data_IF_193057294717
#
_entry.id   IF_193057294717
#
_cell.length_a   1.000
_cell.length_b   1.000
_cell.length_c   1.000
_cell.angle_alpha   90.00
_cell.angle_beta   90.00
_cell.angle_gamma   90.00
#
_symmetry.space_group_name_H-M   'P 1'
#
loop_
_entity.id
_entity.type
_entity.pdbx_description
1 polymer ?
#
# COMPACT_ATOMS: atom_id res chain seq x y z
N UNK A 1 45.40 -25.51 -36.08
CA UNK A 1 44.04 -25.13 -36.16
C UNK A 1 42.91 -26.50 -36.16
N UNK A 2 42.58 -26.18 -35.06
CA UNK A 2 41.51 -25.53 -34.67
C UNK A 2 40.78 -25.38 -33.05
N UNK A 3 40.88 -23.87 -32.57
CA UNK A 3 40.41 -23.59 -31.85
C UNK A 3 38.83 -23.37 -31.50
N UNK A 4 38.09 -24.35 -30.79
CA UNK A 4 36.41 -24.53 -30.52
C UNK A 4 36.22 -23.38 -29.73
N UNK A 5 35.94 -22.12 -30.00
CA UNK A 5 35.41 -20.86 -29.00
C UNK A 5 34.14 -21.77 -28.46
N UNK A 6 33.97 -22.09 -26.92
CA UNK A 6 32.71 -22.40 -26.47
C UNK A 6 31.54 -20.82 -25.83
N UNK A 7 31.12 -21.16 -27.20
CA UNK A 7 30.59 -19.55 -26.69
C UNK A 7 29.38 -19.68 -25.66
N UNK A 8 29.32 -18.87 -24.80
CA UNK A 8 28.53 -19.14 -23.40
C UNK A 8 27.48 -18.02 -23.55
N UNK A 9 26.16 -18.85 -24.24
CA UNK A 9 25.58 -18.60 -24.30
C UNK A 9 24.57 -17.87 -22.64
N UNK A 10 24.81 -16.30 -22.33
CA UNK A 10 24.13 -16.43 -21.27
C UNK A 10 22.66 -16.64 -21.45
N UNK A 11 22.18 -17.82 -20.85
CA UNK A 11 20.42 -17.56 -20.80
C UNK A 11 20.46 -16.29 -19.50
N UNK A 12 19.58 -14.97 -20.76
CA UNK A 12 19.08 -13.82 -19.66
C UNK A 12 18.01 -14.78 -19.11
N UNK A 13 18.24 -15.01 -17.88
CA UNK A 13 17.28 -15.44 -16.76
C UNK A 13 16.02 -14.05 -16.61
N UNK A 14 14.70 -14.52 -17.74
CA UNK A 14 13.97 -13.90 -18.14
C UNK A 14 12.89 -13.53 -16.93
N UNK A 15 12.83 -12.59 -16.13
CA UNK A 15 11.65 -12.33 -15.20
C UNK A 15 10.37 -12.19 -15.91
N UNK A 16 10.01 -13.30 -15.86
CA UNK A 16 8.78 -13.59 -15.65
C UNK A 16 7.37 -12.91 -14.69
N UNK A 17 6.78 -11.91 -15.05
CA UNK A 17 5.74 -11.52 -14.05
C UNK A 17 4.09 -11.73 -14.61
N UNK A 18 3.64 -11.57 -13.14
CA UNK A 18 1.90 -11.51 -13.13
C UNK A 18 1.45 -10.19 -13.64
N UNK A 19 0.59 -9.43 -14.15
CA UNK A 19 0.43 -8.38 -13.90
C UNK A 19 -1.46 -8.13 -13.81
N UNK A 20 -1.50 -7.41 -12.46
CA UNK A 20 -2.63 -7.63 -12.32
C UNK A 20 -3.45 -6.22 -12.57
N UNK A 21 -4.86 -6.04 -13.47
CA UNK A 21 -4.93 -5.26 -13.90
C UNK A 21 -6.56 -4.59 -13.04
N UNK A 22 -7.02 -3.46 -12.97
CA UNK A 22 -7.78 -2.62 -12.09
C UNK A 22 -9.47 -3.48 -12.64
N UNK A 23 -9.43 -3.94 -13.94
CA UNK A 23 -10.74 -4.65 -14.05
C UNK A 23 -10.59 -6.32 -13.64
N UNK A 24 -9.39 -6.65 -12.81
CA UNK A 24 -9.84 -7.33 -11.95
C UNK A 24 -8.79 -8.56 -13.56
N UNK A 25 -8.77 -8.41 -14.19
CA UNK A 25 -8.01 -9.56 -15.23
C UNK A 25 -6.41 -9.65 -14.68
N UNK A 26 -6.02 -10.79 -14.79
CA UNK A 26 -4.48 -11.33 -14.27
C UNK A 26 -3.90 -11.76 -15.97
N UNK A 27 -2.54 -10.94 -16.25
CA UNK A 27 -2.14 -11.39 -17.50
C UNK A 27 -0.61 -12.18 -17.03
N UNK A 28 -0.13 -13.09 -17.54
CA UNK A 28 1.01 -13.84 -17.11
C UNK A 28 1.95 -13.57 -18.56
N UNK A 29 3.17 -13.08 -18.32
CA UNK A 29 3.83 -13.50 -19.23
C UNK A 29 5.47 -12.34 -18.83
N UNK A 30 6.13 -12.09 -19.88
CA UNK A 30 7.66 -11.76 -19.55
C UNK A 30 7.40 -9.84 -19.65
N UNK A 31 7.74 -9.08 -18.68
CA UNK A 31 7.54 -7.42 -19.52
C UNK A 31 9.05 -7.22 -20.29
N UNK A 32 8.66 -7.07 -21.08
CA UNK A 32 9.98 -6.43 -22.29
C UNK A 32 9.86 -4.84 -22.16
N UNK A 33 9.25 -3.77 -22.04
CA UNK A 33 9.52 -2.63 -21.54
C UNK A 33 7.98 -1.94 -20.68
N UNK A 34 8.94 -0.85 -19.95
CA UNK A 34 7.96 0.04 -19.12
C UNK A 34 8.48 1.42 -19.59
N UNK A 35 7.46 2.28 -20.24
CA UNK A 35 7.44 3.27 -20.70
C UNK A 35 6.56 4.68 -19.58
N UNK A 36 6.26 5.67 -19.78
CA UNK A 36 5.64 6.71 -19.53
C UNK A 36 4.08 6.30 -19.17
N UNK A 37 3.40 5.49 -20.04
CA UNK A 37 1.99 5.36 -20.13
C UNK A 37 1.89 3.84 -20.46
N UNK A 38 2.60 2.64 -20.79
CA UNK A 38 2.28 1.95 -21.11
C UNK A 38 3.77 0.68 -20.84
N UNK A 39 2.88 -0.37 -20.10
CA UNK A 39 3.93 -1.71 -20.23
C UNK A 39 4.05 -2.74 -21.10
N UNK A 40 4.68 -3.03 -21.77
CA UNK A 40 5.15 -4.40 -22.96
C UNK A 40 4.88 -5.18 -22.45
N UNK A 41 3.88 -6.25 -22.40
CA UNK A 41 3.98 -7.71 -22.20
C UNK A 41 4.04 -8.56 -23.16
N UNK A 42 4.93 -9.82 -22.91
CA UNK A 42 5.23 -10.96 -24.20
C UNK A 42 4.73 -12.15 -23.31
N UNK A 43 3.50 -12.65 -24.13
CA UNK A 43 3.04 -13.81 -23.68
C UNK A 43 2.54 -14.88 -24.75
N UNK A 44 2.91 -16.26 -24.57
CA UNK A 44 2.33 -17.26 -25.57
C UNK A 44 3.58 -16.36 -27.64
N UNK A 45 4.37 -15.45 -27.58
CA UNK A 45 5.18 -15.11 -28.66
C UNK A 45 4.08 -14.37 -29.25
N UNK A 46 3.42 -13.44 -28.63
CA UNK A 46 2.73 -12.20 -28.70
C UNK A 46 3.12 -11.21 -28.02
N UNK A 47 3.57 -9.29 -28.44
CA UNK A 47 3.90 -8.48 -27.82
C UNK A 47 2.02 -8.17 -27.87
N UNK A 48 2.25 -7.51 -26.58
CA UNK A 48 0.96 -6.86 -26.30
C UNK A 48 1.32 -5.00 -25.61
N UNK A 49 0.86 -4.26 -26.09
CA UNK A 49 0.40 -3.27 -24.70
C UNK A 49 -0.21 -3.36 -23.82
N UNK A 50 -0.16 -2.61 -22.38
CA UNK A 50 -0.73 -2.89 -21.65
C UNK A 50 -0.90 -1.35 -20.46
N UNK A 51 -1.78 -0.23 -20.61
CA UNK A 51 -2.13 0.59 -20.26
C UNK A 51 -1.41 1.08 -18.54
N UNK A 52 -0.25 1.61 -18.38
CA UNK A 52 -0.06 1.49 -17.02
C UNK A 52 -1.25 1.92 -16.12
N UNK A 53 -2.40 3.10 -16.65
CA UNK A 53 -3.52 3.27 -16.22
C UNK A 53 -4.83 2.50 -15.91
N UNK A 54 -4.47 1.29 -16.51
CA UNK A 54 -5.06 0.23 -15.84
C UNK A 54 -4.55 -0.92 -15.36
N UNK A 55 -3.37 -0.35 -14.64
CA UNK A 55 -2.67 -1.86 -14.38
C UNK A 55 -2.88 -1.64 -12.67
N UNK A 56 -3.15 -2.81 -11.87
CA UNK A 56 -3.01 -2.31 -9.98
C UNK A 56 -1.48 -2.71 -9.79
N UNK A 57 -1.19 -3.92 -10.33
CA UNK A 57 0.68 -4.39 -9.83
C UNK A 57 0.73 -5.17 -11.04
N UNK A 58 2.27 -4.81 -10.71
CA UNK A 58 3.25 -6.15 -11.56
C UNK A 58 4.13 -6.83 -10.50
N UNK A 59 3.63 -8.03 -10.37
CA UNK A 59 4.43 -8.51 -9.47
C UNK A 59 5.60 -10.13 -10.17
N UNK A 60 6.41 -10.01 -10.06
CA UNK A 60 7.99 -10.19 -10.73
C UNK A 60 8.40 -11.98 -9.95
N UNK A 61 8.06 -12.80 -10.84
CA UNK A 61 8.80 -14.10 -10.04
C UNK A 61 9.82 -13.96 -9.39
N UNK A 62 10.63 -14.90 -8.16
CA UNK A 62 11.57 -15.45 -7.81
C UNK A 62 10.94 -14.96 -6.40
N UNK A 63 11.83 -15.76 -5.63
CA UNK A 63 12.26 -15.37 -3.94
C UNK A 63 12.00 -14.27 -3.69
N UNK A 64 11.15 -13.54 -3.09
CA UNK A 64 10.88 -12.26 -1.82
C UNK A 64 12.27 -12.84 -0.88
N UNK A 65 13.28 -12.09 -0.45
CA UNK A 65 13.66 -12.14 1.05
C UNK A 65 13.09 -12.35 1.95
N UNK A 66 13.07 -12.31 2.80
CA UNK A 66 12.15 -11.80 4.04
C UNK A 66 12.47 -11.04 4.79
N UNK A 67 11.59 -9.70 5.01
CA UNK A 67 11.84 -8.36 5.46
C UNK A 67 13.08 -8.78 6.05
N UNK A 68 13.95 -8.48 6.38
CA UNK A 68 15.45 -9.00 7.24
C UNK A 68 14.84 -7.58 8.13
N UNK A 69 14.71 -7.81 9.83
CA UNK A 69 14.81 -7.20 10.57
C UNK A 69 16.27 -6.15 10.20
N UNK A 70 16.51 -5.19 10.13
CA UNK A 70 18.26 -3.80 10.13
C UNK A 70 18.94 -4.63 10.69
N UNK A 71 19.83 -5.58 10.42
CA UNK A 71 21.13 -6.66 10.63
C UNK A 71 22.15 -5.11 11.63
N UNK A 72 22.80 -5.63 12.61
CA UNK A 72 23.53 -4.79 13.37
C UNK A 72 24.80 -3.86 12.06
N UNK A 73 24.93 -2.72 12.34
CA UNK A 73 25.16 -2.03 11.28
C UNK A 73 24.75 -1.50 10.22
N UNK A 74 23.23 -1.75 9.27
CA UNK A 74 22.86 -1.19 8.63
C UNK A 74 22.20 0.06 9.17
N UNK A 75 22.13 1.04 8.41
CA UNK A 75 20.88 2.54 8.60
C UNK A 75 19.35 2.04 7.92
N UNK A 76 18.63 2.50 8.43
CA UNK A 76 16.82 2.64 8.04
C UNK A 76 16.91 4.09 7.61
N UNK A 77 16.62 4.20 6.69
CA UNK A 77 16.20 5.96 6.54
C UNK A 77 14.65 5.82 5.71
N UNK A 78 13.76 6.69 6.26
CA UNK A 78 12.10 6.86 5.95
C UNK A 78 11.74 8.08 5.65
N UNK A 79 11.18 8.24 4.96
CA UNK A 79 11.21 9.10 4.13
C UNK A 79 9.45 10.01 3.90
N UNK A 80 8.74 10.91 4.02
CA UNK A 80 7.58 11.50 4.10
C UNK A 80 6.40 10.89 3.27
N UNK A 81 7.20 10.31 2.08
CA UNK A 81 6.26 9.63 1.23
C UNK A 81 5.94 8.10 1.66
N UNK A 82 6.39 7.77 2.62
CA UNK A 82 5.78 6.50 3.03
C UNK A 82 6.93 5.72 2.68
N UNK A 83 8.38 6.08 1.72
CA UNK A 83 9.09 5.04 1.41
C UNK A 83 9.82 4.91 2.49
N UNK A 84 10.90 3.23 2.46
CA UNK A 84 11.52 2.96 3.64
C UNK A 84 12.73 2.10 2.85
N UNK A 85 13.83 2.72 2.99
CA UNK A 85 15.09 1.82 2.61
C UNK A 85 16.11 1.69 3.38
N UNK A 86 16.96 0.46 3.44
CA UNK A 86 17.80 -0.14 4.03
C UNK A 86 19.32 0.11 3.66
N UNK A 87 19.99 0.81 4.15
CA UNK A 87 21.55 1.21 3.68
C UNK A 87 22.46 0.98 4.35
N UNK A 88 23.61 0.80 3.57
CA UNK A 88 24.82 0.35 4.05
C UNK A 88 25.33 1.50 5.22
N UNK A 89 25.20 2.73 4.74
CA UNK A 89 25.60 3.96 5.06
C UNK A 89 24.82 5.20 4.59
N UNK A 90 24.68 6.59 5.23
CA UNK A 90 24.09 8.05 4.91
C UNK A 90 25.37 8.75 5.28
N UNK A 91 25.55 9.54 4.27
CA UNK A 91 26.26 10.94 4.31
C UNK A 91 25.17 12.29 4.00
N UNK A 92 25.82 13.59 4.23
CA UNK A 92 25.47 14.53 4.47
C UNK A 92 26.03 15.72 3.59
N UNK A 93 25.79 15.57 2.03
CA UNK A 93 26.22 17.24 1.24
C UNK A 93 25.04 17.93 1.79
N UNK A 94 25.57 19.22 2.50
CA UNK A 94 24.99 20.04 2.27
C UNK A 94 23.57 20.17 3.18
N UNK A 95 22.52 19.88 2.33
CA UNK A 95 21.02 19.82 3.03
C UNK A 95 20.88 18.55 1.93
N UNK A 96 21.54 17.53 1.07
CA UNK A 96 21.12 16.38 0.68
C UNK A 96 21.64 15.18 1.47
N UNK A 97 20.61 14.37 1.70
CA UNK A 97 21.19 13.26 2.02
C UNK A 97 22.03 12.52 1.59
N UNK A 98 22.81 11.48 0.99
CA UNK A 98 23.07 10.64 0.35
C UNK A 98 23.19 9.23 0.94
N UNK A 99 22.25 8.71 0.50
CA UNK A 99 21.71 7.30 0.94
C UNK A 99 22.62 6.14 0.41
N UNK A 100 23.30 5.10 0.29
CA UNK A 100 23.78 4.03 -0.60
C UNK A 100 22.93 2.65 0.06
N UNK A 101 21.84 2.90 -0.67
CA UNK A 101 20.77 1.25 -0.25
C UNK A 101 21.20 0.20 -0.80
N UNK A 102 21.33 -0.48 -0.18
CA UNK A 102 21.07 -2.39 -0.46
C UNK A 102 20.45 -2.62 -1.66
N UNK A 103 19.38 -2.19 -2.14
CA UNK A 103 18.88 -2.20 -3.13
C UNK A 103 18.73 -1.35 -4.08
N UNK A 104 18.28 -0.08 -3.95
CA UNK A 104 18.17 0.83 -4.40
C UNK A 104 19.55 1.70 -5.50
N UNK A 105 20.33 1.32 -4.76
CA UNK A 105 21.76 2.27 -4.86
C UNK A 105 22.06 3.35 -4.30
N UNK A 106 22.94 4.06 -4.39
CA UNK A 106 23.24 5.66 -4.07
C UNK A 106 22.15 6.59 -4.40
N UNK A 107 21.69 7.29 -3.40
CA UNK A 107 20.37 7.72 -3.85
C UNK A 107 20.83 9.32 -3.01
N UNK A 108 20.16 10.46 -3.74
CA UNK A 108 20.14 11.44 -2.91
C UNK A 108 18.72 12.18 -3.17
N UNK A 109 18.72 12.05 -1.66
CA UNK A 109 17.43 12.82 -1.24
C UNK A 109 17.48 14.43 -0.57
N UNK A 110 16.80 15.04 -1.01
CA UNK A 110 16.79 16.14 0.04
C UNK A 110 16.68 15.75 1.71
N UNK A 111 17.15 17.07 2.51
CA UNK A 111 17.14 16.72 3.70
C UNK A 111 15.26 16.59 4.18
N UNK A 112 14.62 17.69 3.87
CA UNK A 112 13.53 17.78 4.16
C UNK A 112 12.62 16.59 4.09
N UNK A 113 12.59 15.50 2.38
CA UNK A 113 12.29 14.62 2.61
C UNK A 113 12.10 13.72 3.32
N UNK A 114 13.18 13.56 4.46
CA UNK A 114 13.91 12.54 5.35
C UNK A 114 12.62 12.41 6.73
N UNK A 115 12.52 11.91 6.58
CA UNK A 115 11.15 11.92 8.14
C UNK A 115 11.89 11.34 9.33
N UNK A 116 13.14 10.21 8.85
CA UNK A 116 13.97 9.48 10.25
C UNK A 116 14.96 8.42 9.38
N UNK A 117 15.80 8.71 10.47
CA UNK A 117 17.28 7.89 9.81
C UNK A 117 17.93 7.10 11.19
N UNK A 118 17.37 5.92 10.95
CA UNK A 118 17.67 4.90 12.16
C UNK A 118 19.22 4.09 11.90
N UNK A 119 19.81 4.67 13.25
CA UNK A 119 21.35 3.53 12.95
C UNK A 119 20.92 2.48 13.98
N UNK A 120 20.14 1.76 14.95
CA UNK A 120 20.36 0.95 15.52
C UNK A 120 19.21 -0.53 15.18
N UNK A 121 18.84 -1.40 15.37
CA UNK A 121 18.04 -2.22 15.24
C UNK A 121 16.88 -1.28 16.23
N UNK A 122 15.37 -1.77 16.00
CA UNK A 122 14.73 -1.86 17.06
C UNK A 122 14.36 -3.09 18.06
N UNK A 123 13.60 -3.30 19.39
CA UNK A 123 13.46 -4.09 19.84
C UNK A 123 12.13 -3.65 20.79
N UNK A 124 10.87 -4.24 21.14
CA UNK A 124 9.78 -4.60 21.42
C UNK A 124 9.43 -3.11 22.45
N UNK A 125 11.01 -3.23 23.57
CA UNK A 125 11.09 -2.12 24.41
C UNK A 125 11.42 -0.60 23.83
N UNK A 126 11.64 -0.32 22.92
CA UNK A 126 11.52 0.75 22.33
C UNK A 126 10.69 1.20 20.97
N UNK A 127 9.90 0.29 20.67
CA UNK A 127 9.65 0.15 19.30
C UNK A 127 8.53 1.21 18.97
N UNK A 128 7.65 1.27 20.12
CA UNK A 128 6.55 2.05 20.59
C UNK A 128 7.37 3.55 20.57
N UNK A 129 8.43 3.37 21.80
CA UNK A 129 8.30 5.22 21.32
C UNK A 129 9.17 5.56 20.44
N UNK A 130 9.90 4.77 19.60
CA UNK A 130 10.52 5.43 18.35
C UNK A 130 9.48 5.33 17.50
N UNK A 131 8.20 4.40 17.23
CA UNK A 131 7.49 5.15 15.91
C UNK A 131 6.30 6.78 16.81
N UNK A 132 6.13 6.98 18.12
CA UNK A 132 6.05 8.19 18.53
C UNK A 132 6.65 9.28 17.72
N UNK A 133 8.03 9.10 18.05
CA UNK A 133 8.92 10.19 17.89
C UNK A 133 9.07 10.85 16.76
N UNK A 134 9.04 9.33 15.44
CA UNK A 134 8.74 9.71 14.63
C UNK A 134 7.33 10.24 13.52
N UNK A 135 6.51 10.01 14.22
CA UNK A 135 5.38 10.31 14.40
C UNK A 135 5.05 12.00 14.17
N UNK A 136 5.57 12.14 15.72
CA UNK A 136 5.73 13.31 16.31
C UNK A 136 6.04 14.73 15.21
N UNK A 137 6.48 14.90 14.13
CA UNK A 137 6.71 16.12 12.97
C UNK A 137 7.30 17.28 13.37
N UNK A 138 8.60 17.22 14.24
CA UNK A 138 8.75 18.07 15.13
C UNK A 138 9.28 19.06 14.41
N UNK A 139 8.78 20.73 15.12
CA UNK A 139 9.90 21.55 14.22
C UNK A 139 10.93 21.92 14.14
N UNK A 140 11.97 21.08 15.55
CA UNK A 140 13.24 21.09 15.38
C UNK A 140 14.16 19.60 15.31
N UNK A 141 15.06 19.37 14.78
CA UNK A 141 15.58 18.10 14.58
C UNK A 141 16.15 17.38 15.92
N UNK A 142 15.30 16.03 15.67
CA UNK A 142 15.46 15.29 16.99
C UNK A 142 16.84 14.32 17.02
N UNK A 143 18.24 14.79 17.86
CA UNK A 143 18.59 13.34 18.46
C UNK A 143 18.23 12.15 19.10
N UNK A 144 17.83 11.17 18.48
CA UNK A 144 17.80 10.30 19.51
C UNK A 144 18.22 9.24 20.11
N UNK A 145 18.65 9.18 21.43
CA UNK A 145 19.69 8.25 21.95
C UNK A 145 18.89 6.94 23.00
N UNK A 146 19.22 6.27 22.69
CA UNK A 146 18.99 4.88 23.45
C UNK A 146 19.54 4.22 24.91
N UNK A 147 19.02 4.84 25.89
CA UNK A 147 19.21 4.01 27.42
C UNK A 147 18.74 3.12 28.26
N UNK A 148 19.24 2.09 27.90
CA UNK A 148 18.15 0.58 28.36
C UNK A 148 17.67 0.93 27.41
N UNK A 149 16.03 0.30 28.04
CA UNK A 149 14.91 0.14 27.35
C UNK A 149 14.02 1.96 27.07
N UNK A 150 14.97 3.00 26.99
CA UNK A 150 13.89 3.82 27.00
C UNK A 150 14.97 4.72 25.59
N UNK A 151 13.97 5.67 24.76
CA UNK A 151 14.39 6.24 24.16
C UNK A 151 14.62 7.96 24.47
N UNK A 152 15.14 8.72 24.61
CA UNK A 152 15.62 9.88 25.09
C UNK A 152 15.49 10.80 24.21
N UNK A 153 15.79 11.84 23.94
CA UNK A 153 15.63 12.98 22.49
C UNK A 153 16.57 14.19 23.11
N UNK A 154 16.91 14.68 22.51
CA UNK A 154 17.65 16.03 22.27
C UNK A 154 17.45 16.88 21.28
N UNK A 155 16.54 18.04 21.48
CA UNK A 155 16.21 19.56 20.30
C UNK A 155 17.83 19.83 20.06
N UNK A 156 17.60 19.85 18.41
CA UNK A 156 18.74 20.99 17.89
C UNK A 156 18.69 20.91 16.38
N UNK A 157 19.97 20.68 15.58
CA UNK A 157 19.83 21.13 14.20
C UNK A 157 21.18 19.92 13.78
N UNK A 158 20.44 19.15 12.70
CA UNK A 158 21.45 18.21 12.24
C UNK A 158 22.41 19.24 11.07
N UNK A 159 23.90 19.29 11.38
CA UNK A 159 24.38 20.40 10.77
C UNK A 159 25.62 19.35 9.56
N UNK A 160 25.75 18.14 10.00
CA UNK A 160 26.53 17.38 9.27
C UNK A 160 26.86 15.67 9.65
N UNK A 161 26.70 14.92 8.79
CA UNK A 161 26.75 13.55 8.86
C UNK A 161 28.04 13.27 8.01
N UNK A 162 28.99 12.62 8.13
CA UNK A 162 29.95 11.59 7.51
C UNK A 162 29.91 10.18 7.96
N UNK A 163 30.88 9.53 7.46
CA UNK A 163 30.84 8.20 7.81
C UNK A 163 31.14 7.57 9.14
N UNK A 164 31.97 8.61 10.02
CA UNK A 164 32.28 8.55 11.20
C UNK A 164 31.30 9.32 12.46
N UNK A 165 31.23 10.63 11.96
CA UNK A 165 30.24 11.43 13.15
C UNK A 165 29.24 11.86 12.65
N UNK A 166 27.97 12.03 13.45
CA UNK A 166 27.21 13.11 13.03
C UNK A 166 27.28 14.35 13.74
N UNK A 167 27.42 15.80 13.05
CA UNK A 167 27.33 17.20 13.79
C UNK A 167 26.11 17.45 14.51
N UNK A 168 25.76 17.79 15.37
CA UNK A 168 24.65 18.35 16.39
C UNK A 168 25.03 19.36 16.86
N UNK A 169 23.99 20.54 16.59
CA UNK A 169 23.74 21.77 17.00
C UNK A 169 23.00 21.92 18.28
N UNK A 170 23.22 22.38 19.27
CA UNK A 170 22.49 22.72 20.36
C UNK A 170 23.28 23.90 20.36
N UNK A 171 21.77 24.76 20.09
CA UNK A 171 22.31 26.24 20.21
C UNK A 171 22.96 26.74 19.14
N UNK A 172 24.15 27.43 19.71
CA UNK A 172 25.44 27.60 18.76
C UNK A 172 26.44 26.86 18.83
N UNK A 173 26.62 25.66 19.98
CA UNK A 173 27.31 25.05 20.00
C UNK A 173 27.39 23.98 18.60
N UNK A 174 28.55 23.28 18.60
CA UNK A 174 28.57 22.78 17.51
C UNK A 174 29.00 21.04 18.26
N UNK A 175 28.40 20.10 18.33
CA UNK A 175 28.55 18.73 18.84
C UNK A 175 28.79 17.86 18.42
N UNK A 176 30.11 17.31 18.04
CA UNK A 176 30.26 16.24 17.24
C UNK A 176 29.99 14.71 18.03
N UNK A 177 29.20 13.64 17.35
CA UNK A 177 28.60 12.75 18.00
C UNK A 177 29.52 11.28 16.92
N UNK A 178 30.11 10.50 17.88
CA UNK A 178 30.61 9.81 17.00
C UNK A 178 29.43 8.42 16.84
N UNK A 179 29.05 8.03 15.72
CA UNK A 179 28.54 7.24 14.96
C UNK A 179 28.77 5.86 15.68
N UNK A 180 29.78 5.39 15.86
CA UNK A 180 29.92 4.01 16.72
C UNK A 180 29.27 3.95 18.34
N UNK A 181 28.83 5.12 18.78
CA UNK A 181 28.28 4.62 19.71
C UNK A 181 27.19 4.05 19.96
N UNK A 182 27.00 3.14 20.81
CA UNK A 182 25.49 2.10 20.90
C UNK A 182 24.65 2.81 21.09
N UNK A 183 25.05 4.08 22.22
CA UNK A 183 23.40 5.01 22.51
C UNK A 183 23.02 5.66 21.34
N UNK A 184 23.96 6.17 20.47
CA UNK A 184 23.61 6.82 19.19
C UNK A 184 22.01 5.59 18.29
N UNK A 185 20.77 6.26 18.51
CA UNK A 185 19.86 5.53 18.20
C UNK A 185 19.17 6.06 16.40
N UNK A 186 18.95 7.05 16.31
CA UNK A 186 18.49 7.82 15.62
C UNK A 186 18.59 9.78 15.37
N UNK A 187 18.11 9.94 14.42
CA UNK A 187 17.78 11.60 13.83
C UNK A 187 16.19 11.68 13.15
N UNK A 188 15.54 12.22 13.86
CA UNK A 188 14.21 12.67 12.94
C UNK A 188 14.23 14.46 12.67
N UNK A 189 14.59 14.26 11.85
CA UNK A 189 14.56 15.83 11.41
C UNK A 189 13.72 16.68 11.22
N UNK A 190 13.35 17.88 11.62
CA UNK A 190 12.34 19.16 12.18
C UNK A 190 12.25 19.15 10.74
N UNK A 191 10.47 19.85 10.75
CA UNK A 191 9.94 20.55 9.47
C UNK A 191 10.27 19.75 7.76
N UNK A 192 9.95 17.92 8.53
CA UNK A 192 9.88 17.06 7.41
C UNK A 192 8.55 17.50 6.21
N UNK A 193 8.83 17.36 4.89
CA UNK A 193 7.89 18.19 4.09
C UNK A 193 7.29 16.81 3.05
N UNK A 194 5.98 17.00 2.98
CA UNK A 194 5.57 15.60 2.05
C UNK A 194 6.19 15.85 0.69
N UNK A 195 6.65 15.17 -0.32
CA UNK A 195 6.87 14.94 -1.46
C UNK A 195 6.34 16.14 -2.16
N UNK A 196 7.08 16.77 -2.69
CA UNK A 196 6.61 17.40 -3.92
C UNK A 196 5.93 16.94 -5.38
N UNK A 197 6.24 15.60 -4.99
CA UNK A 197 5.04 15.04 -6.58
C UNK A 197 4.45 13.85 -5.89
N UNK A 198 3.24 13.94 -6.33
CA UNK A 198 2.30 12.84 -5.96
C UNK A 198 2.89 11.53 -6.90
N UNK A 199 3.03 10.47 -5.96
CA UNK A 199 3.73 8.86 -6.49
C UNK A 199 2.58 8.50 -7.77
N UNK A 200 3.16 8.19 -8.80
CA UNK A 200 2.49 6.99 -9.35
C UNK A 200 2.16 6.13 -9.16
N UNK A 201 3.20 5.10 -8.62
CA UNK A 201 3.35 3.89 -7.75
C UNK A 201 4.62 3.53 -6.82
N UNK A 202 4.19 2.75 -5.94
CA UNK A 202 5.25 2.25 -5.27
C UNK A 202 5.83 0.88 -5.65
N UNK A 203 6.91 1.12 -5.58
CA UNK A 203 8.01 -0.09 -5.52
C UNK A 203 8.82 -0.79 -4.63
N UNK A 204 8.22 -2.10 -4.83
CA UNK A 204 8.73 -3.02 -3.45
C UNK A 204 9.94 -4.03 -4.12
N UNK A 205 11.15 -3.91 -3.29
CA UNK A 205 12.08 -4.44 -3.27
C UNK A 205 12.12 -6.02 -2.99
N UNK A 206 12.81 -6.93 -3.09
CA UNK A 206 13.07 -7.89 -2.77
C UNK A 206 13.63 -8.08 -1.33
N UNK A 207 14.26 -7.29 -0.85
CA UNK A 207 14.55 -7.03 0.88
C UNK A 207 13.41 -6.37 1.17
N UNK A 208 12.31 -6.39 1.18
CA UNK A 208 11.12 -5.23 1.98
C UNK A 208 11.25 -4.13 1.56
N UNK A 209 12.33 -3.28 1.15
CA UNK A 209 12.28 -1.93 1.19
C UNK A 209 11.03 -1.56 -0.11
N UNK A 210 10.49 -0.17 0.53
CA UNK A 210 9.58 0.32 -0.42
C UNK A 210 9.89 1.61 -1.30
N UNK A 211 9.97 2.17 -1.95
CA UNK A 211 10.24 3.22 -2.70
C UNK A 211 9.01 3.96 -3.31
N UNK A 212 8.32 4.92 -3.30
CA UNK A 212 7.71 6.23 -3.67
C UNK A 212 8.09 6.48 -5.45
N UNK A 213 7.56 6.01 -6.43
CA UNK A 213 8.13 6.90 -7.37
C UNK A 213 6.90 7.51 -7.89
N UNK A 214 7.63 8.67 -8.71
CA UNK A 214 7.00 9.53 -9.80
C UNK A 214 7.13 9.19 -11.18
N UNK A 215 7.88 8.06 -11.15
CA UNK A 215 7.76 7.62 -12.72
C UNK A 215 8.74 6.31 -12.78
N UNK A 216 8.92 5.26 -13.57
CA UNK A 216 9.35 3.84 -14.00
C UNK A 216 9.22 3.93 -15.23
N UNK A 217 10.83 3.58 -15.70
CA UNK A 217 10.79 3.03 -17.20
C UNK A 217 11.76 2.09 -16.76
N UNK A 218 11.63 0.94 -17.81
CA UNK A 218 12.35 -0.41 -18.19
C UNK A 218 12.97 -0.19 -19.71
N UNK A 219 14.27 -0.65 -19.79
CA UNK A 219 14.89 -0.73 -21.03
C UNK A 219 15.43 -2.09 -20.91
N UNK A 220 15.45 -3.04 -21.39
CA UNK A 220 16.08 -4.68 -21.06
C UNK A 220 15.83 -4.85 -19.45
N UNK A 221 16.78 -5.43 -18.80
CA UNK A 221 16.65 -5.96 -17.30
C UNK A 221 17.21 -4.68 -16.55
N UNK A 222 16.95 -3.56 -16.81
CA UNK A 222 17.52 -2.41 -16.23
C UNK A 222 16.35 -1.26 -15.97
N UNK A 223 15.95 -1.00 -14.71
CA UNK A 223 14.64 -0.08 -14.47
C UNK A 223 15.62 1.44 -13.93
N UNK A 224 15.04 2.77 -15.22
CA UNK A 224 15.41 3.95 -14.35
C UNK A 224 13.78 4.46 -13.62
N UNK A 225 14.44 4.47 -12.45
CA UNK A 225 13.57 5.00 -11.07
C UNK A 225 13.92 6.67 -10.85
N UNK A 226 12.33 7.02 -10.71
CA UNK A 226 12.28 8.83 -10.55
C UNK A 226 11.50 8.50 -9.01
N UNK A 227 12.31 8.36 -7.89
CA UNK A 227 11.89 9.03 -6.79
C UNK A 227 10.93 10.13 -6.33
N UNK A 228 9.48 9.80 -6.00
CA UNK A 228 8.68 11.25 -5.11
C UNK A 228 9.22 12.09 -4.54
N UNK A 229 10.30 11.52 -4.01
CA UNK A 229 11.49 12.48 -2.54
C UNK A 229 12.31 13.30 -3.81
N UNK A 230 12.77 12.60 -5.00
CA UNK A 230 13.74 13.01 -5.54
C UNK A 230 14.77 12.62 -6.36
N UNK A 231 15.50 13.21 -7.64
CA UNK A 231 16.33 12.51 -7.84
C UNK A 231 16.12 11.68 -8.73
N UNK A 232 17.05 10.47 -8.93
CA UNK A 232 16.83 9.30 -10.00
C UNK A 232 18.28 8.18 -9.72
N UNK A 233 17.51 7.06 -9.56
CA UNK A 233 18.54 5.86 -9.81
C UNK A 233 18.20 4.85 -10.69
N UNK A 234 19.02 3.75 -11.35
CA UNK A 234 18.96 2.53 -12.30
C UNK A 234 19.29 1.66 -11.09
N UNK A 235 18.37 0.23 -11.23
CA UNK A 235 18.51 -0.90 -11.05
C UNK A 235 17.82 -1.98 -11.52
N UNK A 236 18.82 -3.09 -11.70
CA UNK A 236 17.94 -4.53 -12.34
C UNK A 236 17.13 -4.95 -11.91
N UNK A 237 16.72 -5.48 -12.56
CA UNK A 237 14.80 -6.12 -12.65
C UNK A 237 14.94 -7.15 -11.21
N UNK A 238 16.14 -8.36 -10.90
CA UNK A 238 16.53 -9.07 -10.36
C UNK A 238 15.71 -8.16 -8.72
N UNK A 239 16.57 -6.70 -8.49
CA UNK A 239 16.05 -6.70 -7.07
C UNK A 239 15.03 -6.04 -6.76
N UNK A 240 13.87 -6.58 -7.76
CA UNK A 240 12.44 -5.96 -7.61
C UNK A 240 11.66 -7.47 -7.66
N UNK A 241 10.52 -7.07 -6.52
CA UNK A 241 9.15 -7.57 -5.82
C UNK A 241 8.03 -7.40 -6.80
N UNK A 242 7.54 -6.25 -6.52
CA UNK A 242 6.73 -5.87 -7.23
C UNK A 242 6.46 -3.60 -7.33
N UNK A 243 5.30 -3.57 -8.57
CA UNK A 243 5.41 -2.72 -8.68
C UNK A 243 3.71 -2.22 -8.61
N UNK A 244 3.65 -1.25 -7.61
CA UNK A 244 2.45 -1.32 -7.22
C UNK A 244 1.86 0.43 -7.95
N UNK A 245 0.82 0.35 -8.62
CA UNK A 245 0.02 1.36 -9.44
C UNK A 245 -1.34 1.55 -8.97
N UNK A 246 -1.72 0.93 -8.02
CA UNK A 246 -3.17 1.21 -7.49
C UNK A 246 -3.14 2.44 -6.51
N UNK A 247 -1.68 2.75 -5.87
CA UNK A 247 -1.99 3.88 -5.12
C UNK A 247 -2.96 5.15 -5.77
N UNK A 248 -3.91 5.69 -4.83
CA UNK A 248 -4.76 6.28 -5.51
C UNK A 248 -5.92 6.07 -6.46
N UNK A 249 -5.63 5.29 -7.66
CA UNK A 249 -6.40 4.48 -8.22
C UNK A 249 -8.09 3.61 -7.77
N UNK A 250 -7.08 2.91 -6.83
CA UNK A 250 -8.54 1.96 -5.37
C UNK A 250 -8.64 2.72 -4.29
N UNK A 251 -9.75 2.82 -3.87
CA UNK A 251 -10.59 3.31 -2.78
C UNK A 251 -11.30 2.33 -2.52
N UNK A 252 -10.98 1.97 -1.17
CA UNK A 252 -11.79 0.60 -0.61
C UNK A 252 -12.92 1.45 -0.08
N UNK A 253 -14.33 0.56 -0.29
CA UNK A 253 -15.41 1.55 0.18
C UNK A 253 -15.52 1.28 1.85
N UNK A 254 -15.04 0.29 2.47
CA UNK A 254 -14.71 0.71 3.97
C UNK A 254 -14.11 1.65 4.33
N UNK A 255 -12.90 2.11 3.69
CA UNK A 255 -12.43 3.63 3.62
C UNK A 255 -13.20 5.17 3.34
N UNK A 256 -14.23 4.92 3.28
CA UNK A 256 -15.67 5.81 2.59
C UNK A 256 -16.41 6.01 3.48
N UNK A 257 -16.96 7.49 4.63
CA UNK A 257 -18.10 7.52 5.12
C UNK A 257 -18.84 7.63 3.76
N UNK A 258 -20.57 6.57 3.90
CA UNK A 258 -21.30 7.08 3.56
C UNK A 258 -22.24 8.24 4.00
N UNK A 259 -22.20 8.82 3.04
CA UNK A 259 -22.82 10.34 3.07
C UNK A 259 -24.24 10.05 3.94
N UNK A 260 -25.03 8.83 3.27
CA UNK A 260 -26.37 8.76 4.12
C UNK A 260 -26.70 7.35 4.41
N UNK A 261 -26.43 6.85 6.00
CA UNK A 261 -27.11 5.67 5.99
C UNK A 261 -27.94 5.18 6.69
N UNK A 262 -29.29 4.41 6.27
CA UNK A 262 -30.53 4.59 6.62
C UNK A 262 -30.45 3.38 7.27
N UNK A 263 -31.29 2.65 7.84
CA UNK A 263 -31.46 1.34 8.21
C UNK A 263 -32.70 1.62 9.35
N UNK A 264 -33.76 0.37 8.46
CA UNK A 264 -35.23 0.70 8.99
C UNK A 264 -35.44 -0.96 9.24
N UNK A 265 -35.44 -1.38 11.18
CA UNK A 265 -35.30 -2.49 11.49
C UNK A 265 -37.40 -2.88 11.43
N UNK A 266 -37.32 -4.40 11.05
CA UNK A 266 -38.15 -4.92 10.90
C UNK A 266 -39.00 -4.86 11.97
N UNK A 267 -38.69 -4.97 13.63
CA UNK A 267 -39.49 -4.83 14.86
C UNK A 267 -38.78 -3.61 15.14
N UNK A 268 -39.37 -2.78 15.59
CA UNK A 268 -39.72 -1.52 16.29
C UNK A 268 -38.01 -0.65 16.62
N UNK A 269 -38.50 0.80 17.27
CA UNK A 269 -37.16 1.52 16.68
C UNK A 269 -36.04 1.19 17.64
N UNK A 270 -36.38 -0.23 19.17
CA UNK A 270 -35.73 -0.30 20.28
C UNK A 270 -34.32 -0.89 19.92
N UNK A 271 -33.80 -1.33 18.58
CA UNK A 271 -32.64 -2.15 18.28
C UNK A 271 -31.69 -1.80 17.46
N UNK A 272 -32.19 -0.05 17.12
CA UNK A 272 -30.83 0.50 16.14
C UNK A 272 -29.44 0.28 16.03
N UNK A 273 -29.15 0.54 17.40
CA UNK A 273 -27.51 0.15 17.32
C UNK A 273 -27.29 -1.69 17.51
N UNK A 274 -27.74 -2.36 17.26
CA UNK A 274 -27.43 -3.51 17.34
C UNK A 274 -27.08 -4.19 15.72
N UNK A 275 -27.64 -3.76 14.42
CA UNK A 275 -27.62 -3.88 13.30
C UNK A 275 -26.41 -3.06 12.82
N UNK A 276 -25.60 -1.89 13.37
CA UNK A 276 -24.55 -0.72 12.60
C UNK A 276 -23.82 -2.16 11.76
N UNK A 277 -23.71 -1.67 10.42
CA UNK A 277 -22.78 -1.51 9.16
C UNK A 277 -21.70 -2.15 9.95
N UNK A 278 -21.32 -3.25 9.62
CA UNK A 278 -19.16 -3.94 10.27
C UNK A 278 -18.32 -3.15 8.95
N UNK A 279 -17.53 -3.11 9.29
CA UNK A 279 -16.84 -2.53 8.47
C UNK A 279 -15.71 -3.26 8.51
N UNK A 280 -14.63 -4.05 7.36
CA UNK A 280 -13.45 -5.01 7.37
C UNK A 280 -13.56 -5.61 8.33
N UNK A 281 -15.06 -6.08 9.18
CA UNK A 281 -14.81 -7.33 9.84
C UNK A 281 -16.25 -7.51 10.36
N UNK A 282 -16.18 -9.31 10.26
CA UNK A 282 -17.46 -10.37 10.80
C UNK A 282 -18.36 -9.24 11.72
N UNK A 283 -19.65 -9.88 12.29
CA UNK A 283 -20.39 -9.73 13.23
C UNK A 283 -19.60 -10.84 14.14
N UNK A 284 -19.17 -11.79 14.33
CA UNK A 284 -18.19 -12.27 15.13
C UNK A 284 -17.32 -11.33 16.18
N UNK A 285 -17.10 -10.25 15.41
CA UNK A 285 -16.31 -9.56 16.29
C UNK A 285 -15.18 -8.43 15.23
N UNK A 286 -14.47 -7.68 15.84
CA UNK A 286 -13.20 -7.09 15.11
C UNK A 286 -12.60 -7.08 14.81
N UNK A 287 -11.66 -8.23 15.10
CA UNK A 287 -10.98 -9.29 14.46
C UNK A 287 -10.86 -10.55 13.56
N UNK A 288 -12.39 -10.72 13.59
CA UNK A 288 -12.94 -11.91 12.81
C UNK A 288 -12.97 -11.40 11.01
N UNK A 289 -11.94 -11.85 10.23
CA UNK A 289 -12.35 -11.53 8.67
C UNK A 289 -13.99 -12.02 8.28
N UNK A 290 -14.63 -10.72 6.84
CA UNK A 290 -15.84 -11.14 6.75
C UNK A 290 -15.42 -12.59 5.46
N UNK A 291 -16.09 -13.35 5.84
CA UNK A 291 -16.19 -14.69 4.87
C UNK A 291 -17.88 -15.07 4.06
N UNK A 292 -16.96 -15.37 3.04
CA UNK A 292 -18.20 -15.81 2.16
C UNK A 292 -18.31 -17.02 1.47
N UNK A 293 -19.10 -18.20 1.90
CA UNK A 293 -19.20 -19.47 1.21
C UNK A 293 -17.34 -19.97 1.28
N UNK A 294 -16.61 -20.07 2.42
CA UNK A 294 -15.44 -20.49 2.39
C UNK A 294 -14.23 -19.36 2.15
N UNK A 295 -14.51 -18.46 1.30
CA UNK A 295 -13.42 -17.13 1.27
C UNK A 295 -13.26 -16.27 1.80
N UNK A 296 -12.14 -15.71 2.24
CA UNK A 296 -12.00 -15.36 3.26
C UNK A 296 -11.21 -13.23 3.09
N UNK A 297 -11.94 -12.65 3.08
CA UNK A 297 -11.97 -10.92 3.28
C UNK A 297 -11.51 -10.01 4.34
N UNK A 298 -10.25 -9.70 3.97
CA UNK A 298 -10.07 -8.38 5.01
C UNK A 298 -10.35 -7.17 5.29
N UNK A 299 -11.15 -6.80 3.80
CA UNK A 299 -11.35 -5.31 3.96
C UNK A 299 -13.33 -5.87 2.96
N UNK A 300 -13.94 -4.85 3.63
CA UNK A 300 -15.59 -5.28 3.14
C UNK A 300 -16.29 -4.37 3.86
N UNK A 301 -17.71 -5.16 3.77
CA UNK A 301 -18.84 -4.76 4.30
C UNK A 301 -19.92 -5.44 4.74
N UNK A 302 -20.19 -5.56 6.14
CA UNK A 302 -21.68 -6.45 6.72
C UNK A 302 -22.61 -5.63 7.14
N UNK A 303 -23.91 -5.92 5.90
CA UNK A 303 -25.16 -4.93 6.40
C UNK A 303 -26.38 -6.14 6.26
N UNK A 304 -26.88 -5.34 7.54
CA UNK A 304 -28.16 -6.16 7.94
C UNK A 304 -29.13 -5.59 7.07
N UNK A 305 -30.41 -6.56 6.43
CA UNK A 305 -31.37 -5.45 6.16
C UNK A 305 -32.45 -5.07 6.89
N UNK A 306 -33.54 -3.82 6.92
CA UNK A 306 -33.27 -3.40 5.22
C UNK A 306 -31.93 -1.96 5.68
N UNK A 307 -31.52 -2.08 5.27
CA UNK A 307 -30.10 -0.85 5.24
C UNK A 307 -29.92 0.15 3.55
N UNK A 308 -30.01 1.40 3.73
CA UNK A 308 -29.37 2.34 2.62
C UNK A 308 -28.47 2.74 2.71
N UNK A 309 -27.00 2.74 1.79
CA UNK A 309 -25.74 3.34 1.75
C UNK A 309 -25.99 4.05 0.96
N UNK A 310 -25.35 5.41 0.48
CA UNK A 310 -25.43 5.93 -0.31
C UNK A 310 -24.09 6.98 -0.27
N UNK A 311 -23.15 6.45 -1.24
CA UNK A 311 -21.59 7.22 -1.02
C UNK A 311 -21.47 8.06 -2.28
N UNK A 312 -21.12 9.45 -2.04
CA UNK A 312 -20.29 10.33 -3.25
C UNK A 312 -19.09 10.02 -3.99
N UNK A 313 -19.75 9.96 -5.11
CA UNK A 313 -18.58 9.86 -6.27
C UNK A 313 -17.61 10.63 -6.85
N UNK A 314 -18.67 11.70 -6.45
CA UNK A 314 -17.93 12.80 -7.77
C UNK A 314 -17.67 12.86 -8.73
N UNK A 315 -17.90 11.81 -9.80
CA UNK A 315 -17.41 11.51 -10.67
C UNK A 315 -16.14 10.59 -11.00
N UNK A 316 -15.50 10.60 -9.70
CA UNK A 316 -14.14 10.03 -9.46
C UNK A 316 -13.52 8.39 -10.69
N UNK A 317 -14.60 8.19 -10.41
CA UNK A 317 -14.67 6.79 -10.54
C UNK A 317 -15.29 5.74 -11.65
N UNK A 318 -14.81 4.75 -12.19
CA UNK A 318 -15.66 4.04 -13.64
C UNK A 318 -15.76 2.93 -12.91
N UNK A 319 -15.11 2.30 -12.16
CA UNK A 319 -15.51 0.83 -11.31
C UNK A 319 -16.19 0.95 -9.98
N UNK A 320 -17.23 -0.06 -9.79
CA UNK A 320 -17.35 -0.95 -8.48
C UNK A 320 -17.57 -2.20 -8.49
N UNK A 321 -16.84 -2.67 -7.78
CA UNK A 321 -16.08 -3.79 -8.06
C UNK A 321 -15.87 -4.44 -6.16
N UNK A 322 -16.74 -5.97 -5.94
CA UNK A 322 -17.24 -6.62 -5.26
C UNK A 322 -17.62 -8.03 -4.96
N UNK A 323 -17.26 -8.58 -4.83
CA UNK A 323 -18.03 -9.66 -3.93
C UNK A 323 -19.00 -10.26 -3.37
N UNK A 324 -19.87 -10.52 -3.45
CA UNK A 324 -21.51 -10.15 -2.95
C UNK A 324 -22.19 -11.50 -2.18
N UNK A 325 -22.46 -11.59 -1.09
CA UNK A 325 -23.36 -12.87 -0.15
C UNK A 325 -23.55 -13.06 0.59
N UNK A 326 -24.05 -13.75 1.23
CA UNK A 326 -24.65 -14.06 2.88
C UNK A 326 -23.19 -14.64 3.85
N UNK A 327 -22.98 -13.81 4.68
CA UNK A 327 -21.98 -13.88 5.33
C UNK A 327 -21.97 -14.87 6.37
N UNK A 328 -20.76 -15.92 6.57
CA UNK A 328 -20.49 -17.16 7.00
C UNK A 328 -21.10 -17.60 8.11
N UNK A 329 -21.15 -16.79 8.85
CA UNK A 329 -21.76 -16.78 9.98
C UNK A 329 -23.53 -17.34 10.38
N UNK A 330 -24.03 -17.18 9.21
CA UNK A 330 -25.51 -16.61 9.34
C UNK A 330 -25.69 -18.29 8.33
N UNK A 331 -24.87 -18.39 7.41
CA UNK A 331 -25.15 -19.56 6.02
C UNK A 331 -25.62 -20.75 7.10
N UNK A 332 -26.41 -21.57 5.98
CA UNK A 332 -27.03 -21.01 5.10
C UNK A 332 -28.14 -20.51 4.99
N UNK A 333 -28.74 -19.97 6.28
CA UNK A 333 -29.79 -19.35 6.44
C UNK A 333 -29.30 -17.49 5.88
N UNK A 334 -30.26 -16.87 6.06
CA UNK A 334 -30.43 -15.24 5.44
C UNK A 334 -31.04 -15.09 4.23
N UNK A 335 -31.31 -14.35 3.68
CA UNK A 335 -31.68 -13.68 2.50
C UNK A 335 -32.34 -12.16 2.23
N UNK A 336 -31.71 -11.97 1.40
CA UNK A 336 -32.33 -9.99 1.24
C UNK A 336 -32.40 -10.18 -0.43
N UNK A 337 -32.45 -8.65 -0.29
CA UNK A 337 -32.81 -8.30 -2.22
C UNK A 337 -31.78 -7.67 -2.04
N UNK A 338 -30.53 -7.37 -2.87
CA UNK A 338 -29.65 -6.89 -3.30
C UNK A 338 -29.66 -5.63 -4.14
N UNK A 339 -30.05 -4.73 -4.13
CA UNK A 339 -29.81 -3.77 -5.52
C UNK A 339 -28.52 -2.28 -5.30
N UNK A 340 -28.45 -2.27 -5.96
CA UNK A 340 -26.87 -1.06 -6.29
C UNK A 340 -27.19 -0.33 -7.34
N UNK A 341 -27.17 0.97 -7.60
CA UNK A 341 -27.51 2.64 -8.32
C UNK A 341 -26.58 3.34 -8.35
N UNK A 342 -26.48 3.80 -9.77
CA UNK A 342 -25.71 4.96 -9.71
C UNK A 342 -26.22 5.96 -10.36
N UNK A 343 -26.01 7.12 -9.23
CA UNK A 343 -27.33 8.00 -9.64
C UNK A 343 -28.72 7.82 -10.04
N UNK A 344 -29.17 7.08 -9.21
CA UNK A 344 -30.59 6.39 -9.07
C UNK A 344 -30.54 5.06 -10.18
N UNK A 345 -29.87 4.95 -11.30
CA UNK A 345 -29.70 3.98 -12.37
C UNK A 345 -29.23 2.86 -11.96
N UNK A 346 -30.60 2.05 -11.92
CA UNK A 346 -30.43 0.06 -11.44
C UNK A 346 -29.13 -0.62 -12.59
N UNK A 347 -28.06 -0.42 -11.49
CA UNK A 347 -26.89 -1.55 -12.17
C UNK A 347 -26.88 -2.88 -11.99
N UNK A 348 -27.46 -3.28 -10.63
CA UNK A 348 -27.32 -4.64 -10.43
C UNK A 348 -28.69 -4.62 -9.22
N UNK A 349 -29.78 -5.67 -9.39
CA UNK A 349 -30.71 -6.18 -8.47
C UNK A 349 -30.88 -7.46 -8.92
N UNK A 350 -30.53 -7.97 -7.54
CA UNK A 350 -31.25 -10.14 -7.45
C UNK A 350 -31.28 -9.97 -5.68
N UNK A 351 -32.10 -10.98 -5.90
CA UNK A 351 -32.34 -11.59 -4.60
C UNK A 351 -30.79 -12.50 -3.88
N UNK A 352 -30.20 -12.76 -3.08
CA UNK A 352 -29.39 -13.67 -2.43
C UNK A 352 -29.07 -14.31 -1.38
N UNK A 353 -28.80 -15.70 -1.51
CA UNK A 353 -29.54 -16.47 -0.26
C UNK A 353 -28.32 -16.85 0.48
N UNK A 354 -28.39 -17.25 1.27
CA UNK A 354 -27.56 -17.94 2.09
C UNK A 354 -26.74 -19.77 1.36
N UNK A 355 -27.50 -19.95 0.72
CA UNK A 355 -27.44 -20.81 0.15
C UNK A 355 -26.59 -20.74 -1.30
N UNK A 356 -26.43 -19.74 -1.98
CA UNK A 356 -25.39 -19.03 -2.86
C UNK A 356 -24.48 -19.26 -2.46
N UNK A 357 -23.68 -19.59 -4.41
CA UNK A 357 -22.38 -19.37 -4.39
C UNK A 357 -21.65 -17.88 -4.25
N UNK A 358 -20.75 -17.32 -3.87
CA UNK A 358 -20.02 -15.57 -4.00
C UNK A 358 -21.04 -15.48 -5.08
N UNK A 359 -21.04 -14.04 -5.41
CA UNK A 359 -21.88 -13.56 -6.79
C UNK A 359 -20.24 -11.78 -7.05
N UNK A 360 -19.41 -12.42 -7.69
CA UNK A 360 -19.11 -11.64 -8.33
C UNK A 360 -19.95 -9.90 -8.83
N UNK A 361 -19.09 -8.76 -8.36
CA UNK A 361 -19.67 -7.64 -9.12
C UNK A 361 -18.42 -6.78 -9.55
N UNK A 362 -18.83 -6.55 -10.70
CA UNK A 362 -18.19 -5.54 -11.53
C UNK A 362 -19.24 -4.79 -12.31
N UNK A 363 -19.67 -3.29 -12.03
CA UNK A 363 -20.53 -2.53 -12.08
C UNK A 363 -19.66 -1.25 -12.42
N UNK A 364 -20.43 -0.88 -13.79
CA UNK A 364 -19.61 0.71 -14.28
C UNK A 364 -20.14 1.88 -13.57
N UNK A 365 -19.70 2.57 -13.02
CA UNK A 365 -19.94 3.94 -12.77
C UNK A 365 -19.52 5.10 -12.92
N UNK A 366 -18.84 5.29 -14.33
CA UNK A 366 -18.49 6.08 -14.81
C UNK A 366 -19.13 7.42 -15.24
N UNK A 367 -18.51 8.46 -14.31
CA UNK A 367 -18.79 9.86 -14.34
C UNK A 367 -20.59 10.30 -13.38
N UNK A 368 -20.92 8.92 -12.40
CA UNK A 368 -21.68 8.76 -11.73
C UNK A 368 -21.40 9.67 -10.87
N UNK A 369 -22.10 10.21 -9.57
CA UNK A 369 -21.95 11.05 -8.71
C UNK A 369 -22.49 10.60 -7.13
N UNK A 370 -23.04 9.37 -7.22
CA UNK A 370 -24.11 9.08 -6.41
C UNK A 370 -24.04 7.16 -6.68
N UNK A 371 -22.86 6.39 -6.03
CA UNK A 371 -23.14 5.43 -5.63
C UNK A 371 -24.23 4.62 -4.61
N UNK A 372 -25.33 3.47 -4.66
CA UNK A 372 -26.27 3.40 -3.44
C UNK A 372 -26.68 2.32 -3.43
N UNK A 373 -26.02 1.78 -2.18
CA UNK A 373 -25.92 0.39 -1.96
C UNK A 373 -27.50 -0.23 -1.12
N UNK A 374 -28.36 -0.54 -1.41
CA UNK A 374 -29.94 -1.50 -0.50
C UNK A 374 -29.87 -2.51 -0.64
N UNK A 375 -29.92 -2.90 0.84
CA UNK A 375 -30.35 -4.35 0.96
C UNK A 375 -31.34 -4.17 1.39
N UNK A 376 -32.35 -4.93 1.22
CA UNK A 376 -34.03 -4.51 1.76
C UNK A 376 -34.21 -6.56 2.39
N UNK A 377 -34.96 -6.37 2.77
CA UNK A 377 -35.97 -7.85 3.36
C UNK A 377 -36.24 -8.85 1.82
N UNK A 378 -35.71 -9.94 2.38
CA UNK A 378 -36.29 -11.18 1.15
C UNK A 378 -37.72 -11.31 1.65
N UNK A 379 -37.82 -13.08 1.36
CA UNK A 379 -39.13 -13.16 1.63
C UNK A 379 -39.38 -14.13 2.71
N UNK A 380 -38.65 -14.17 3.55
CA UNK A 380 -38.33 -15.17 4.93
C UNK A 380 -37.54 -14.08 6.18
N UNK A 381 -38.64 -12.31 6.22
CA UNK A 381 -38.33 -11.71 7.17
C UNK A 381 -36.61 -10.88 7.03
N UNK A 382 -36.14 -11.05 8.11
CA UNK A 382 -34.85 -10.80 8.43
C UNK A 382 -33.58 -11.99 9.09
N UNK A 383 -34.63 -12.84 9.32
CA UNK A 383 -33.30 -13.95 9.96
C UNK A 383 -32.10 -14.46 9.13
N UNK A 384 -31.39 -13.79 9.61
CA UNK A 384 -29.66 -14.17 8.88
C UNK A 384 -29.19 -13.03 8.00
N UNK A 385 -30.01 -12.23 7.71
CA UNK A 385 -29.87 -10.89 6.38
C UNK A 385 -28.58 -10.31 6.85
N UNK A 386 -27.56 -10.62 6.65
CA UNK A 386 -26.17 -10.23 7.07
C UNK A 386 -25.39 -10.04 5.78
N UNK A 387 -25.69 -9.28 4.84
CA UNK A 387 -25.57 -9.21 3.67
C UNK A 387 -23.30 -9.13 3.75
N UNK A 388 -22.96 -10.09 3.17
CA UNK A 388 -21.41 -9.39 2.84
C UNK A 388 -20.89 -8.95 2.20
N UNK A 389 -20.45 -7.49 1.36
CA UNK A 389 -19.41 -7.34 0.02
C UNK A 389 -18.20 -7.33 0.61
N UNK A 390 -17.60 -8.32 0.68
CA UNK A 390 -16.00 -8.69 0.05
C UNK A 390 -15.11 -7.85 -0.22
N UNK A 391 -13.99 -7.30 -0.56
CA UNK A 391 -13.25 -6.54 -1.10
C UNK A 391 -13.79 -5.34 -1.79
N UNK A 392 -15.11 -4.38 -1.44
CA UNK A 392 -15.85 -3.75 -2.18
C UNK A 392 -14.78 -2.49 -2.11
N UNK A 393 -14.86 -1.96 -3.40
CA UNK A 393 -14.03 -0.90 -3.78
C UNK A 393 -14.21 -0.22 -5.21
N UNK A 394 -14.09 0.99 -5.18
CA UNK A 394 -14.03 2.07 -6.33
C UNK A 394 -13.09 2.05 -7.18
N UNK A 395 -12.60 1.85 -8.27
CA UNK A 395 -11.47 2.57 -9.15
C UNK A 395 -11.84 3.39 -10.14
N UNK A 396 -10.96 4.16 -10.63
CA UNK A 396 -10.84 5.85 -10.85
C UNK A 396 -10.49 5.65 -12.45
#
# INVERSE_FOLDING_TARGET
>A
MTTAAVLMIALAATTSAKVSTLDGKSLDGKVASIDAKTLTLESEGRTSPVPLDSILEISFDGASQPSGETTDGQVTVRLSDGSRLTCRQTTMEGRTLVADSLAAGRLQLPWNAVQAIRFRPTDPAVESKWSELVASAPERDLLVVRNRDVLDRLEGTVSGLDEANLVFLVGETRVPIDRSKPKLFGVVPGRAQPSKSTPLCELRFRNGDRLALAGVEMKGDSLTLKPAAGGTTTVHLDAVASIDFGQGKVTSLSQLEPREKKHAPYFGSELDSVFDVRIDHSDAGPQVPIRIDGQTFQRGLVIHSQTRLNYRLNGDYRRFVAVAGIEQLVRPRGRVTLTITADGKELFAREVKGSDSPIPLDLDVTGARELTIFVDFGGDLDDGDHLALGDARLIK
#
